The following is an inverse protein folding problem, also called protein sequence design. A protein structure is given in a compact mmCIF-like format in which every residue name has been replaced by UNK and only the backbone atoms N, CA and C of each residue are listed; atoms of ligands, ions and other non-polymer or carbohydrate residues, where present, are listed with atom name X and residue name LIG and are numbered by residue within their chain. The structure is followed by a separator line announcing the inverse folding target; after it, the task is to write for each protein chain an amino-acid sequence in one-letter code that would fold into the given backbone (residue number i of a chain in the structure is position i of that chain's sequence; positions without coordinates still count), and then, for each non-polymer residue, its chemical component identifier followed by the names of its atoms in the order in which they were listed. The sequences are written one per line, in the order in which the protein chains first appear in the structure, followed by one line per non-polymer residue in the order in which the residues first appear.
data_IF_268244993088
#
_entry.id   IF_268244993088
#
_cell.length_a   1.000
_cell.length_b   1.000
_cell.length_c   1.000
_cell.angle_alpha   90.00
_cell.angle_beta   90.00
_cell.angle_gamma   90.00
#
_symmetry.space_group_name_H-M   'P 1'
#
loop_
_entity.id
_entity.type
_entity.pdbx_description
1 polymer ?
#
# COMPACT_ATOMS: atom_id res chain seq x y z
N UNK A 1 26.02 -6.51 11.08
CA UNK A 1 25.69 -6.61 9.47
C UNK A 1 25.48 -8.00 9.42
N UNK A 2 25.00 -9.02 10.67
CA UNK A 2 25.06 -10.44 10.23
C UNK A 2 23.63 -11.11 11.06
N UNK A 3 22.43 -10.17 12.00
CA UNK A 3 21.49 -10.50 12.66
C UNK A 3 19.99 -9.93 11.44
N UNK A 4 20.33 -9.56 10.34
CA UNK A 4 19.30 -9.32 9.52
C UNK A 4 18.86 -10.18 8.55
N UNK A 5 20.30 -10.77 7.72
CA UNK A 5 20.17 -12.20 7.15
C UNK A 5 19.17 -13.39 7.41
N UNK A 6 19.44 -13.49 8.69
CA UNK A 6 18.35 -14.61 9.73
C UNK A 6 16.66 -14.56 9.53
N UNK A 7 16.28 -13.04 9.23
CA UNK A 7 14.88 -12.56 8.93
C UNK A 7 14.38 -12.62 7.71
N UNK A 8 15.48 -12.70 6.67
CA UNK A 8 15.07 -12.96 5.18
C UNK A 8 14.92 -14.55 4.98
N UNK A 9 16.02 -15.44 5.15
CA UNK A 9 16.03 -16.76 5.30
C UNK A 9 14.47 -17.58 5.51
N UNK A 10 14.30 -16.59 6.69
CA UNK A 10 12.49 -17.10 7.36
C UNK A 10 11.56 -16.93 6.85
N UNK A 11 11.69 -15.93 5.53
CA UNK A 11 9.97 -15.71 4.45
C UNK A 11 10.75 -16.40 3.51
N UNK A 12 11.37 -16.82 3.15
CA UNK A 12 12.05 -17.95 2.14
C UNK A 12 11.65 -19.48 2.49
N UNK A 13 11.56 -19.65 3.14
CA UNK A 13 11.05 -20.97 3.68
C UNK A 13 9.60 -21.65 3.81
N UNK A 14 8.40 -20.72 2.92
CA UNK A 14 6.93 -20.84 2.91
C UNK A 14 7.07 -22.06 1.92
N UNK A 15 6.59 -23.28 2.71
CA UNK A 15 6.62 -24.24 1.25
C UNK A 15 5.35 -23.99 0.51
N UNK A 16 5.98 -23.60 -0.93
CA UNK A 16 5.70 -23.78 -2.08
C UNK A 16 4.77 -25.10 -2.82
N UNK A 17 4.03 -25.39 -1.76
CA UNK A 17 2.87 -27.07 -1.89
C UNK A 17 1.50 -26.67 -2.34
N UNK A 18 1.32 -27.24 -3.78
CA UNK A 18 0.16 -27.28 -3.80
C UNK A 18 -0.43 -26.27 -4.40
N UNK A 19 -0.09 -25.73 -5.94
CA UNK A 19 -1.43 -25.04 -6.73
C UNK A 19 -2.19 -26.63 -7.18
N UNK A 20 -2.95 -26.33 -6.98
CA UNK A 20 -4.39 -27.03 -6.98
C UNK A 20 -4.88 -26.01 -8.16
N UNK A 21 -4.65 -26.16 -9.71
CA UNK A 21 -5.32 -25.47 -10.54
C UNK A 21 -6.71 -25.13 -10.61
N UNK A 22 -7.41 -24.85 -9.21
CA UNK A 22 -8.09 -24.35 -9.07
C UNK A 22 -9.04 -23.17 -10.14
N UNK A 23 -10.33 -23.18 -10.90
CA UNK A 23 -10.16 -22.03 -11.88
C UNK A 23 -10.56 -20.99 -10.73
N UNK A 24 -10.12 -19.76 -10.81
CA UNK A 24 -10.52 -18.47 -10.02
C UNK A 24 -12.22 -18.66 -9.60
N UNK A 25 -12.37 -18.22 -8.59
CA UNK A 25 -14.37 -18.14 -8.45
C UNK A 25 -14.44 -16.84 -8.88
N UNK A 26 -15.49 -16.89 -9.40
CA UNK A 26 -15.96 -15.29 -9.85
C UNK A 26 -16.28 -14.84 -8.81
N UNK A 27 -15.53 -13.48 -8.83
CA UNK A 27 -15.04 -12.13 -7.68
C UNK A 27 -16.36 -11.15 -8.24
N UNK A 28 -16.70 -11.33 -9.54
CA UNK A 28 -17.86 -9.90 -9.98
C UNK A 28 -19.06 -9.74 -8.81
N UNK A 29 -18.96 -8.18 -8.63
CA UNK A 29 -20.00 -8.44 -7.61
C UNK A 29 -19.33 -8.56 -5.94
N UNK A 30 -18.70 -9.19 -5.51
CA UNK A 30 -18.22 -9.57 -4.19
C UNK A 30 -17.44 -8.97 -3.69
N UNK A 31 -17.44 -8.30 -2.23
CA UNK A 31 -16.61 -7.53 -1.48
C UNK A 31 -15.69 -8.15 -0.96
N UNK A 32 -14.29 -7.73 -0.43
CA UNK A 32 -13.47 -8.19 0.16
C UNK A 32 -12.09 -7.00 1.03
N UNK A 33 -11.78 -7.60 1.87
CA UNK A 33 -11.17 -6.46 2.73
C UNK A 33 -9.61 -6.41 2.21
N UNK A 34 -8.84 -5.08 2.19
CA UNK A 34 -7.86 -4.82 1.65
C UNK A 34 -7.25 -3.86 2.31
N UNK A 35 -6.30 -4.73 3.96
CA UNK A 35 -5.73 -4.10 4.84
C UNK A 35 -4.29 -4.19 4.36
N UNK A 36 -4.07 -2.79 4.50
CA UNK A 36 -3.01 -1.87 4.08
C UNK A 36 -2.34 -1.62 5.34
N UNK A 37 -0.93 -2.09 5.73
CA UNK A 37 -0.02 -1.23 7.22
C UNK A 37 1.22 -1.05 6.24
N UNK A 38 2.10 -0.09 6.88
CA UNK A 38 3.67 -0.14 6.84
C UNK A 38 3.85 0.37 8.00
N UNK A 39 5.00 -0.51 8.38
CA UNK A 39 6.03 -0.31 9.58
C UNK A 39 7.31 -0.08 9.38
N UNK A 40 8.18 1.03 10.17
CA UNK A 40 9.43 1.55 9.66
C UNK A 40 9.95 2.12 11.00
N UNK A 41 11.39 1.65 11.60
CA UNK A 41 11.78 2.08 13.46
C UNK A 41 12.70 2.42 12.68
N UNK A 42 13.49 3.56 13.25
CA UNK A 42 14.82 3.68 13.27
C UNK A 42 14.95 5.04 13.94
N UNK A 43 15.79 6.26 13.67
CA UNK A 43 15.43 7.46 13.65
C UNK A 43 14.61 7.78 13.32
N UNK A 44 12.84 7.85 12.60
CA UNK A 44 12.01 7.92 11.77
C UNK A 44 11.13 6.50 12.31
N UNK A 45 9.45 7.15 13.24
CA UNK A 45 9.24 5.64 13.49
C UNK A 45 8.05 6.31 12.83
N UNK A 46 8.03 5.01 11.82
CA UNK A 46 6.30 5.57 10.99
C UNK A 46 5.27 4.00 10.73
N UNK A 47 4.19 4.30 11.20
CA UNK A 47 3.27 3.28 11.29
C UNK A 47 2.07 3.93 10.60
N UNK A 48 1.95 3.47 9.39
CA UNK A 48 0.73 3.31 8.73
C UNK A 48 -0.46 2.28 9.06
N UNK A 49 -1.87 2.45 8.83
CA UNK A 49 -2.83 1.57 9.00
C UNK A 49 -3.89 2.16 8.04
N UNK A 50 -4.76 1.57 7.12
CA UNK A 50 -5.66 1.71 6.18
C UNK A 50 -6.62 0.62 6.18
N UNK A 51 -7.11 0.35 6.79
CA UNK A 51 -8.31 -1.02 6.98
C UNK A 51 -9.24 -0.64 5.62
N UNK A 52 -9.08 -0.95 4.40
CA UNK A 52 -10.03 -0.75 3.51
C UNK A 52 -11.09 -1.86 3.19
N UNK A 53 -12.02 -1.13 2.10
CA UNK A 53 -12.86 -2.24 1.75
C UNK A 53 -13.01 -2.59 -0.02
N UNK A 54 -12.59 -3.56 -0.66
CA UNK A 54 -13.32 -3.75 -1.57
C UNK A 54 -13.56 -4.23 -2.94
N UNK A 55 -14.37 -3.67 -3.91
CA UNK A 55 -15.45 -4.00 -4.38
C UNK A 55 -15.05 -4.76 -5.61
N UNK A 56 -15.23 -5.89 -6.21
CA UNK A 56 -15.19 -5.91 -8.25
C UNK A 56 -16.17 -5.48 -8.59
N UNK A 57 -16.47 -4.38 -8.92
CA UNK A 57 -17.04 -3.67 -9.51
C UNK A 57 -17.10 -4.51 -11.55
N UNK A 58 -16.27 -4.64 -11.78
CA UNK A 58 -16.13 -5.54 -13.11
C UNK A 58 -15.21 -6.87 -13.21
N UNK A 59 -14.80 -7.83 -13.98
CA UNK A 59 -13.96 -9.05 -13.87
C UNK A 59 -12.47 -8.67 -13.49
N UNK A 60 -12.22 -6.98 -14.45
CA UNK A 60 -10.87 -6.79 -14.27
C UNK A 60 -10.92 -5.49 -13.66
N UNK A 61 -11.99 -4.89 -12.78
CA UNK A 61 -11.99 -3.74 -12.72
C UNK A 61 -12.26 -3.26 -10.84
N UNK A 62 -11.60 -3.51 -10.18
CA UNK A 62 -11.46 -3.20 -8.36
C UNK A 62 -12.08 -1.93 -8.15
N UNK A 63 -12.44 -1.50 -7.42
CA UNK A 63 -12.81 -0.15 -6.79
C UNK A 63 -12.84 -0.69 -4.91
N UNK A 64 -12.25 0.74 -4.28
CA UNK A 64 -12.13 0.63 -3.19
C UNK A 64 -12.49 1.80 -2.18
N UNK A 65 -12.61 1.77 -1.01
CA UNK A 65 -12.15 2.74 -0.33
C UNK A 65 -12.21 2.81 1.76
N UNK A 66 -11.55 3.46 2.48
CA UNK A 66 -11.30 3.41 3.73
C UNK A 66 -10.71 4.67 4.53
N UNK A 67 -11.19 4.60 5.86
CA UNK A 67 -9.79 5.39 6.45
C UNK A 67 -8.25 4.73 6.67
N UNK A 68 -7.92 6.01 6.82
CA UNK A 68 -6.11 5.84 6.31
C UNK A 68 -6.06 6.46 7.69
N UNK A 69 -5.02 6.26 8.95
CA UNK A 69 -3.80 6.84 9.72
C UNK A 69 -2.88 5.75 9.86
N UNK A 70 -1.91 7.65 9.91
CA UNK A 70 -0.55 7.72 9.94
C UNK A 70 0.27 7.97 11.14
N UNK A 71 0.90 7.27 12.26
CA UNK A 71 1.78 7.85 13.53
C UNK A 71 3.23 8.09 12.79
N UNK A 72 3.45 9.57 12.57
CA UNK A 72 4.88 9.79 12.69
C UNK A 72 5.57 10.51 13.62
N UNK A 73 7.13 9.70 13.67
CA UNK A 73 7.67 10.44 14.97
C UNK A 73 9.15 10.34 14.33
N UNK A 74 9.66 11.32 14.85
CA UNK A 74 11.23 12.18 14.15
C UNK A 74 11.30 12.01 15.17
N UNK A 75 13.05 11.29 15.84
CA UNK A 75 13.69 11.88 16.93
C UNK A 75 14.82 13.03 16.78
N UNK A 76 15.56 13.62 17.09
CA UNK A 76 16.30 14.58 17.53
C UNK A 76 17.77 13.48 16.70
N UNK A 77 18.86 13.59 16.01
CA UNK A 77 19.69 13.09 15.65
C UNK A 77 20.75 14.04 15.37
N UNK A 78 22.36 13.78 15.11
CA UNK A 78 23.09 15.23 14.75
C UNK A 78 22.68 15.75 13.44
N UNK A 79 22.39 15.16 12.31
CA UNK A 79 21.41 15.32 11.24
C UNK A 79 20.52 15.91 11.28
N UNK A 80 19.47 15.56 12.24
CA UNK A 80 18.04 16.20 12.33
C UNK A 80 17.95 17.00 13.92
N UNK A 81 18.22 18.51 13.56
CA UNK A 81 17.65 18.92 15.09
C UNK A 81 16.52 18.84 15.58
N UNK A 82 15.60 18.48 14.70
CA UNK A 82 13.99 18.72 14.59
C UNK A 82 13.53 17.16 15.13
N UNK A 83 13.09 17.30 16.58
CA UNK A 83 12.23 16.46 16.93
C UNK A 83 10.52 16.05 16.66
N UNK A 84 9.95 15.41 16.09
CA UNK A 84 8.18 15.74 16.03
C UNK A 84 7.70 14.91 16.07
N UNK A 85 6.41 14.72 16.54
CA UNK A 85 5.52 13.60 16.91
C UNK A 85 4.03 14.11 15.59
N UNK A 86 3.56 13.32 15.23
CA UNK A 86 2.58 14.08 14.69
C UNK A 86 1.44 12.47 14.39
N UNK A 87 0.19 12.99 13.70
CA UNK A 87 -0.37 11.82 13.85
C UNK A 87 -1.69 12.71 12.76
N UNK A 88 -1.82 11.80 11.45
CA UNK A 88 -2.43 11.90 10.13
C UNK A 88 -3.85 11.13 10.27
N UNK A 89 -5.01 11.89 9.81
CA UNK A 89 -5.91 11.21 9.60
C UNK A 89 -6.00 11.25 8.39
N UNK A 90 -6.72 10.30 7.40
CA UNK A 90 -7.52 10.28 5.79
C UNK A 90 -8.70 9.81 5.91
N UNK A 91 -8.80 9.49 4.32
CA UNK A 91 -9.60 8.62 3.90
C UNK A 91 -8.84 8.76 2.19
N UNK A 92 -8.74 7.22 2.04
CA UNK A 92 -8.24 6.33 0.62
C UNK A 92 -9.83 6.19 -0.09
N UNK A 93 -9.07 6.33 -1.30
CA UNK A 93 -10.44 5.62 -2.36
C UNK A 93 -9.16 5.16 -3.12
N UNK A 94 -9.71 4.17 -4.15
CA UNK A 94 -8.80 3.74 -4.99
C UNK A 94 -9.33 2.79 -6.20
N UNK A 95 -8.63 2.47 -7.29
CA UNK A 95 -9.47 2.12 -8.55
C UNK A 95 -8.47 1.17 -8.84
N UNK A 96 -8.47 0.07 -9.52
CA UNK A 96 -7.15 -1.19 -9.90
C UNK A 96 -7.86 -1.80 -11.15
N UNK A 97 -7.34 -1.70 -12.16
CA UNK A 97 -7.51 -2.26 -13.19
C UNK A 97 -6.90 -3.15 -13.81
N UNK A 98 -7.07 -4.69 -14.06
CA UNK A 98 -6.49 -5.76 -14.55
C UNK A 98 -5.63 -5.68 -16.00
N UNK A 99 -4.52 -5.70 -16.26
CA UNK A 99 -4.06 -5.18 -17.66
C UNK A 99 -4.29 -6.94 -18.45
N UNK A 100 -3.45 -7.81 -17.07
CA UNK A 100 -3.36 -9.59 -17.60
C UNK A 100 -3.71 -9.95 -16.63
N UNK A 101 -5.14 -11.09 -16.69
CA UNK A 101 -5.10 -12.15 -15.00
C UNK A 101 -4.59 -13.77 -15.82
N UNK A 102 -4.35 -13.84 -14.71
CA UNK A 102 -3.95 -15.29 -14.80
C UNK A 102 -2.27 -15.77 -15.75
N UNK A 103 -1.93 -14.47 -15.36
CA UNK A 103 -0.36 -14.63 -16.33
C UNK A 103 0.23 -16.00 -16.08
N UNK A 104 0.67 -17.09 -14.98
CA UNK A 104 0.83 -17.66 -14.83
C UNK A 104 0.56 -18.99 -16.20
N UNK A 105 -0.74 -18.57 -16.93
CA UNK A 105 -1.52 -19.61 -17.88
C UNK A 105 -0.56 -19.45 -19.30
N UNK A 106 0.08 -17.76 -19.24
CA UNK A 106 0.94 -17.53 -20.50
C UNK A 106 2.31 -17.70 -20.18
N UNK A 107 2.92 -17.81 -19.02
CA UNK A 107 4.64 -17.25 -18.85
C UNK A 107 5.07 -19.02 -17.85
N UNK A 108 6.06 -19.49 -18.54
CA UNK A 108 6.44 -20.48 -17.87
C UNK A 108 7.13 -20.19 -16.06
N UNK A 109 6.88 -18.61 -15.79
CA UNK A 109 7.57 -18.22 -14.35
C UNK A 109 6.50 -18.19 -13.59
N UNK A 110 5.87 -18.65 -12.57
CA UNK A 110 4.79 -18.35 -11.20
C UNK A 110 4.76 -17.50 -10.59
N UNK A 111 5.74 -16.41 -11.57
CA UNK A 111 6.03 -15.18 -10.54
C UNK A 111 5.00 -14.28 -10.05
N UNK A 112 3.98 -14.07 -10.77
CA UNK A 112 2.43 -13.49 -10.46
C UNK A 112 1.31 -13.47 -11.00
N UNK A 113 0.25 -13.47 -10.72
CA UNK A 113 -0.76 -14.27 -11.06
C UNK A 113 -1.79 -12.68 -12.21
N UNK A 114 -2.08 -11.62 -12.01
CA UNK A 114 -2.37 -10.51 -12.22
C UNK A 114 -1.44 -9.11 -12.33
N UNK A 115 -1.27 -8.63 -13.68
CA UNK A 115 -0.95 -7.41 -13.67
C UNK A 115 -1.81 -6.43 -13.69
N UNK A 116 -1.23 -5.24 -13.14
CA UNK A 116 -2.95 -4.08 -13.20
C UNK A 116 -2.28 -2.83 -12.93
N UNK A 117 -3.04 -1.96 -13.85
CA UNK A 117 -2.99 -0.15 -13.17
C UNK A 117 -3.34 -0.02 -12.28
N UNK A 118 -2.83 1.21 -11.35
CA UNK A 118 -4.10 1.53 -9.86
C UNK A 118 -3.94 3.01 -10.23
N UNK A 119 -4.88 3.41 -9.67
CA UNK A 119 -4.84 4.74 -9.50
C UNK A 119 -5.50 4.92 -7.70
N UNK A 120 -5.11 6.03 -7.13
CA UNK A 120 -5.59 6.28 -5.65
C UNK A 120 -5.42 7.59 -5.39
N UNK A 121 -6.54 7.71 -4.50
CA UNK A 121 -6.76 9.23 -3.84
C UNK A 121 -6.62 9.19 -2.14
N UNK A 122 -5.90 9.54 -1.84
CA UNK A 122 -5.91 10.40 -0.80
C UNK A 122 -6.20 11.90 0.03
N UNK A 123 -7.08 11.93 0.90
CA UNK A 123 -7.57 13.17 1.29
C UNK A 123 -6.76 12.67 2.98
N UNK A 124 -5.70 13.67 3.13
CA UNK A 124 -5.44 13.50 4.69
C UNK A 124 -5.22 15.05 5.55
N UNK A 125 -5.24 14.89 6.60
CA UNK A 125 -5.17 15.92 7.79
C UNK A 125 -3.75 16.03 7.96
N UNK A 126 -3.49 16.83 8.10
CA UNK A 126 -1.91 17.18 8.55
C UNK A 126 -2.07 18.35 9.16
N UNK A 127 -0.59 18.38 9.89
CA UNK A 127 -0.19 19.48 10.93
C UNK A 127 0.21 20.45 10.64
N UNK A 128 0.14 21.88 10.48
CA UNK A 128 0.62 22.68 9.69
C UNK A 128 2.06 23.33 9.87
N UNK A 129 2.23 23.42 11.59
CA UNK A 129 3.50 23.31 12.12
C UNK A 129 4.65 22.36 11.86
N UNK A 130 4.50 21.55 11.16
CA UNK A 130 5.32 20.34 10.27
C UNK A 130 5.89 20.58 9.34
N UNK A 131 4.48 20.86 8.13
CA UNK A 131 4.90 21.34 6.92
C UNK A 131 5.07 22.53 6.71
N UNK A 132 4.69 23.80 7.99
CA UNK A 132 5.10 25.17 7.37
C UNK A 132 5.49 25.57 8.76
N UNK A 133 7.12 25.98 9.09
CA UNK A 133 7.36 26.31 10.06
C UNK A 133 6.88 27.55 10.33
N UNK A 134 6.62 28.49 9.51
CA UNK A 134 6.12 29.55 10.07
C UNK A 134 4.76 29.62 10.49
N UNK A 135 4.29 28.78 10.54
CA UNK A 135 2.65 28.66 9.75
C UNK A 135 1.74 28.57 11.62
N UNK A 136 0.40 29.62 11.03
CA UNK A 136 -0.34 29.32 12.43
C UNK A 136 -0.62 27.57 13.10
N UNK A 137 -0.72 27.50 14.35
CA UNK A 137 -0.95 26.15 14.75
C UNK A 137 -2.33 25.26 14.49
N UNK A 138 -2.71 24.40 13.67
CA UNK A 138 -3.52 23.62 12.80
C UNK A 138 -3.24 22.87 12.37
N UNK A 139 -4.19 22.53 11.43
CA UNK A 139 -4.36 21.29 10.30
C UNK A 139 -4.83 21.95 9.17
N UNK A 140 -4.36 21.41 7.90
CA UNK A 140 -4.97 21.49 6.35
C UNK A 140 -4.98 20.04 5.97
N UNK A 141 -5.89 19.79 4.82
CA UNK A 141 -6.31 18.79 4.26
C UNK A 141 -5.39 18.70 2.71
N UNK A 142 -4.83 17.53 2.97
CA UNK A 142 -3.45 17.24 1.89
C UNK A 142 -4.40 16.61 1.04
N UNK A 143 -4.30 16.64 -0.56
CA UNK A 143 -5.12 15.81 -1.48
C UNK A 143 -3.89 15.02 -2.57
N UNK A 144 -3.58 13.36 -1.97
CA UNK A 144 -2.71 13.54 -2.75
C UNK A 144 -3.23 12.80 -3.92
N UNK A 145 -2.78 12.15 -5.02
CA UNK A 145 -2.88 11.71 -5.94
C UNK A 145 -1.94 10.59 -6.55
N UNK A 146 -2.83 9.08 -6.60
CA UNK A 146 -1.32 8.20 -6.77
C UNK A 146 -1.58 7.82 -7.94
N UNK A 147 -0.75 7.22 -8.80
CA UNK A 147 -0.76 6.99 -10.28
C UNK A 147 -0.03 5.76 -10.57
N UNK A 148 0.18 4.45 -10.81
CA UNK A 148 1.12 3.76 -10.85
C UNK A 148 0.76 2.32 -11.42
N UNK A 149 1.44 0.88 -11.08
CA UNK A 149 0.72 -0.23 -11.39
C UNK A 149 1.78 -1.38 -10.39
N UNK A 150 1.73 -2.14 -11.06
CA UNK A 150 1.72 -3.86 -9.75
C UNK A 150 1.32 -4.94 -10.33
N UNK A 151 1.86 -6.17 -9.39
CA UNK A 151 1.70 -7.27 -9.70
C UNK A 151 0.92 -7.93 -8.57
N UNK A 152 -0.03 -8.59 -8.51
CA UNK A 152 -0.65 -9.58 -7.43
C UNK A 152 0.00 -10.84 -7.71
N UNK A 153 0.35 -11.59 -6.62
CA UNK A 153 0.88 -13.07 -6.25
C UNK A 153 -0.80 -13.71 -5.81
N UNK A 154 -1.73 -14.84 -6.23
CA UNK A 154 -2.34 -14.99 -4.97
C UNK A 154 -1.32 -16.31 -4.39
N UNK A 155 -1.83 -16.62 -2.85
CA UNK A 155 -1.56 -17.16 -1.86
C UNK A 155 -3.03 -18.47 -1.67
N UNK A 156 -3.19 -18.76 -2.54
CA UNK A 156 -4.32 -19.77 -2.38
C UNK A 156 -5.83 -19.31 -2.53
N UNK A 157 -6.59 -19.76 -2.76
CA UNK A 157 -8.01 -19.48 -2.84
C UNK A 157 -8.73 -17.89 -2.54
N UNK A 158 -8.25 -17.88 -1.43
CA UNK A 158 -9.01 -16.58 -0.71
C UNK A 158 -8.19 -15.13 -0.37
N UNK A 159 -6.66 -15.51 -0.23
CA UNK A 159 -5.87 -14.87 -0.32
C UNK A 159 -4.66 -14.21 -1.70
N UNK A 160 -4.33 -12.70 -1.36
CA UNK A 160 -3.03 -12.74 -2.28
C UNK A 160 -2.82 -11.38 -2.14
N UNK A 161 -1.01 -11.60 -2.18
CA UNK A 161 -0.42 -10.38 -1.83
C UNK A 161 -0.35 -9.42 -3.35
N UNK A 162 0.18 -7.96 -3.02
CA UNK A 162 0.10 -6.80 -4.28
C UNK A 162 1.46 -6.53 -3.80
N UNK A 163 2.16 -6.25 -5.34
CA UNK A 163 3.30 -5.16 -5.21
C UNK A 163 3.03 -4.19 -6.09
N UNK A 164 3.39 -2.73 -5.97
CA UNK A 164 3.13 -1.61 -6.12
C UNK A 164 3.73 -1.00 -6.41
N UNK A 165 4.11 -0.23 -7.38
CA UNK A 165 5.22 1.00 -7.36
C UNK A 165 4.28 2.44 -8.35
N UNK A 166 3.68 3.49 -7.03
CA UNK A 166 2.88 4.40 -7.61
C UNK A 166 4.37 5.98 -7.40
N UNK A 167 3.46 7.06 -8.36
CA UNK A 167 3.46 8.50 -7.93
C UNK A 167 2.82 9.16 -7.56
N UNK A 168 3.19 9.88 -6.55
CA UNK A 168 2.00 11.17 -6.35
C UNK A 168 2.36 12.22 -7.26
N UNK A 169 1.50 12.45 -8.45
CA UNK A 169 1.21 13.28 -9.34
C UNK A 169 0.90 14.24 -9.18
N UNK A 170 0.68 14.79 -7.95
CA UNK A 170 0.32 15.79 -6.80
C UNK A 170 1.21 16.35 -5.97
N UNK A 171 2.45 15.69 -6.22
CA UNK A 171 3.78 15.97 -5.58
C UNK A 171 4.20 17.66 -5.54
N UNK A 172 4.17 17.92 -4.35
CA UNK A 172 4.68 19.39 -3.52
C UNK A 172 5.39 19.24 -2.42
N UNK A 173 6.15 20.54 -2.59
CA UNK A 173 7.19 20.64 -0.93
C UNK A 173 6.16 20.12 0.61
N UNK A 174 5.11 19.75 0.41
CA UNK A 174 3.54 19.38 1.67
C UNK A 174 3.65 17.52 1.29
N UNK A 175 3.80 17.59 0.20
CA UNK A 175 3.54 15.74 0.14
C UNK A 175 3.90 14.89 0.98
N UNK A 176 3.41 14.17 2.08
CA UNK A 176 3.88 13.21 2.95
C UNK A 176 5.11 12.07 2.14
N UNK A 177 5.20 12.16 1.13
CA UNK A 177 5.59 11.01 -0.34
C UNK A 177 6.51 11.64 -1.07
N UNK A 178 7.93 10.66 -1.09
CA UNK A 178 8.69 10.57 -2.16
C UNK A 178 8.37 10.19 -2.69
N UNK A 179 8.38 10.27 -4.10
CA UNK A 179 8.63 9.09 -5.11
C UNK A 179 10.13 8.64 -5.85
N UNK A 180 9.38 7.74 -6.52
CA UNK A 180 8.62 6.76 -6.14
C UNK A 180 8.52 6.16 -5.05
N UNK A 181 6.96 5.51 -5.16
CA UNK A 181 6.60 5.10 -3.66
C UNK A 181 6.40 3.25 -3.93
N UNK A 182 6.69 2.48 -3.17
CA UNK A 182 6.36 1.02 -3.45
C UNK A 182 5.73 0.37 -2.11
N UNK A 183 4.77 0.02 -2.23
CA UNK A 183 3.71 -0.77 -1.28
C UNK A 183 3.49 -2.04 -1.54
N UNK A 184 3.20 -2.75 -0.38
CA UNK A 184 3.04 -4.21 -0.56
C UNK A 184 1.17 -3.85 0.19
N UNK A 185 0.45 -4.93 -0.57
CA UNK A 185 -0.71 -4.86 0.05
C UNK A 185 -1.55 -6.35 -0.15
N UNK A 186 -2.43 -6.76 1.13
CA UNK A 186 -3.14 -7.86 1.18
C UNK A 186 -4.51 -7.74 0.96
N UNK A 187 -4.62 -8.92 -0.19
CA UNK A 187 -6.68 -9.19 -0.37
C UNK A 187 -6.46 -10.25 0.30
N UNK A 188 -8.08 -9.89 0.97
CA UNK A 188 -8.60 -11.29 1.91
C UNK A 188 -10.27 -11.13 1.22
N UNK A 189 -10.44 -12.14 1.10
CA UNK A 189 -11.77 -12.35 0.10
C UNK A 189 -12.30 -13.47 1.25
N UNK A 190 -14.02 -13.55 1.50
CA UNK A 190 -14.09 -14.24 2.15
C UNK A 190 -15.87 -14.66 0.85
#
# INVERSE_FOLDING_TARGET
MKKYLFIFILFASIPLTAQVQEEPPDRKGKFFLVPEFWLSFGSTTYIEVAPMVGYHALDRLIVGAGPHYIYQSVKVSPVNPYAYETHVFGLKGFARFALITNAEQFLPIQLFSDLFVHVEYEGMSLENNIYYPSGDPGRFIYHGFLVGGGFTQRLGMYNSVSFMVLWDVNETSMSPYSNPLFRVGFNAYF
#
